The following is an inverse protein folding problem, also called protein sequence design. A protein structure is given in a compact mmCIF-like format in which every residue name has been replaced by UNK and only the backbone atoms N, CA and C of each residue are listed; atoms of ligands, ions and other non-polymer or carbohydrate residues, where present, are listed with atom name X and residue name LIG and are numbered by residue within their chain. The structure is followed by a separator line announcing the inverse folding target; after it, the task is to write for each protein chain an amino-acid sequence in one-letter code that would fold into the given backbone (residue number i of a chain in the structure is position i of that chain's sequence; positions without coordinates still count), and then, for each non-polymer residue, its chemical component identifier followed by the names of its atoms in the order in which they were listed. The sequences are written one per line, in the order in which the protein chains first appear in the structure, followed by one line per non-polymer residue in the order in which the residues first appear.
data_IF_271194516679
#
_entry.id   IF_271194516679
#
_cell.length_a   1.000
_cell.length_b   1.000
_cell.length_c   1.000
_cell.angle_alpha   90.00
_cell.angle_beta   90.00
_cell.angle_gamma   90.00
#
_symmetry.space_group_name_H-M   'P 1'
#
loop_
_entity.id
_entity.type
_entity.pdbx_description
1 polymer ?
#
# COMPACT_ATOMS: atom_id res chain seq x y z
N UNK A 1 7.58 16.36 4.94
CA UNK A 1 7.60 15.93 3.58
C UNK A 1 9.00 15.08 3.75
N UNK A 2 9.10 13.70 4.22
CA UNK A 2 10.13 13.02 3.97
C UNK A 2 10.97 12.79 2.84
N UNK A 3 11.81 12.03 2.54
CA UNK A 3 12.23 11.73 1.03
C UNK A 3 13.25 10.87 1.48
N UNK A 4 13.13 10.00 0.35
CA UNK A 4 14.18 8.78 0.28
C UNK A 4 14.86 8.58 -0.95
N UNK A 5 15.84 7.96 -1.68
CA UNK A 5 16.36 8.89 -2.98
C UNK A 5 15.41 8.20 -4.02
N UNK A 6 14.41 7.52 -3.97
CA UNK A 6 13.38 7.45 -5.67
C UNK A 6 12.20 7.39 -5.27
N UNK A 7 11.75 7.86 -3.75
CA UNK A 7 10.58 8.18 -2.86
C UNK A 7 9.95 9.53 -2.07
N UNK A 8 9.37 9.80 -2.49
CA UNK A 8 8.73 11.19 -2.00
C UNK A 8 7.44 10.61 -1.04
N UNK A 9 7.31 11.28 0.54
CA UNK A 9 6.21 10.35 1.35
C UNK A 9 5.99 12.02 1.86
N UNK A 10 4.83 12.23 1.74
CA UNK A 10 3.87 13.44 1.90
C UNK A 10 2.96 13.07 2.99
N UNK A 11 2.60 13.34 4.15
CA UNK A 11 1.38 13.71 5.20
C UNK A 11 0.20 14.31 4.43
N UNK A 12 -0.69 13.93 4.41
CA UNK A 12 -2.20 14.13 3.82
C UNK A 12 -3.08 14.57 4.82
N UNK A 13 -3.46 16.10 5.07
CA UNK A 13 -4.21 16.81 6.23
C UNK A 13 -5.73 16.55 4.92
N UNK A 14 -6.69 15.58 4.82
CA UNK A 14 -7.60 15.37 4.58
C UNK A 14 -8.60 14.75 5.19
N UNK A 15 -10.01 15.21 4.80
CA UNK A 15 -11.26 14.20 5.97
C UNK A 15 -11.72 13.26 4.86
N UNK A 16 -12.69 11.71 5.61
CA UNK A 16 -12.77 11.08 5.14
C UNK A 16 -13.30 11.09 3.79
N UNK A 17 -14.15 11.64 3.62
CA UNK A 17 -14.96 12.43 2.10
C UNK A 17 -13.83 12.06 0.96
N UNK A 18 -13.03 12.78 1.06
CA UNK A 18 -11.31 13.46 0.05
C UNK A 18 -10.48 11.81 0.30
N UNK A 19 -10.48 11.60 1.75
CA UNK A 19 -9.36 10.06 1.12
C UNK A 19 -10.26 9.19 0.56
N UNK A 20 -11.17 9.02 1.08
CA UNK A 20 -11.77 8.03 0.21
C UNK A 20 -11.90 7.91 -1.30
N UNK A 21 -12.20 9.73 -1.84
CA UNK A 21 -11.77 9.62 -3.49
C UNK A 21 -10.29 9.48 -3.67
N UNK A 22 -9.36 9.83 -3.05
CA UNK A 22 -8.36 9.21 -3.16
C UNK A 22 -7.75 7.84 -3.50
N UNK A 23 -7.90 7.29 -2.05
CA UNK A 23 -8.06 5.81 -2.28
C UNK A 23 -8.87 5.05 -3.74
N UNK A 24 -10.08 5.50 -4.10
CA UNK A 24 -10.38 4.73 -5.26
C UNK A 24 -9.59 5.29 -6.79
N UNK A 25 -8.89 6.39 -6.71
CA UNK A 25 -7.87 6.38 -7.78
C UNK A 25 -6.70 5.21 -8.25
N UNK A 26 -6.43 4.21 -6.86
CA UNK A 26 -5.76 3.21 -7.27
C UNK A 26 -6.41 1.46 -7.11
N UNK A 27 -6.02 0.95 -8.25
CA UNK A 27 -6.69 -0.45 -8.48
C UNK A 27 -6.40 -1.22 -7.53
N UNK A 28 -5.92 -1.07 -6.12
CA UNK A 28 -6.03 -2.10 -5.59
C UNK A 28 -5.85 -1.71 -4.26
N UNK A 29 -6.25 -2.60 -3.45
CA UNK A 29 -6.43 -2.00 -2.42
C UNK A 29 -6.01 -3.16 -0.84
N UNK A 30 -5.79 -2.85 0.17
CA UNK A 30 -5.54 -4.01 1.56
C UNK A 30 -6.57 -2.99 2.04
N UNK A 31 -7.66 -3.73 2.76
CA UNK A 31 -8.64 -2.80 4.19
C UNK A 31 -8.35 -3.69 5.32
N UNK A 32 -7.50 -3.09 6.27
CA UNK A 32 -7.82 -3.59 8.05
C UNK A 32 -8.98 -2.94 8.89
N UNK A 33 -9.96 -3.53 8.59
CA UNK A 33 -11.11 -3.16 9.45
C UNK A 33 -10.85 -4.08 11.05
N UNK A 34 -11.57 -3.67 11.98
CA UNK A 34 -11.85 -4.12 13.21
C UNK A 34 -12.28 -5.36 13.04
N UNK A 35 -13.37 -5.65 12.54
CA UNK A 35 -14.39 -6.99 11.97
C UNK A 35 -13.73 -7.82 10.76
N UNK A 36 -12.67 -7.42 9.65
CA UNK A 36 -12.47 -7.87 8.38
C UNK A 36 -11.29 -7.69 8.25
N UNK A 37 -10.53 -8.31 7.28
CA UNK A 37 -9.07 -7.87 6.82
C UNK A 37 -9.78 -7.95 4.79
N UNK A 38 -9.81 -7.16 3.77
CA UNK A 38 -9.78 -6.97 2.68
C UNK A 38 -8.80 -7.19 1.49
N UNK A 39 -8.51 -7.83 0.78
CA UNK A 39 -7.56 -7.65 -0.39
C UNK A 39 -8.41 -8.03 -1.71
N UNK A 40 -7.64 -6.74 -2.47
CA UNK A 40 -8.50 -6.94 -3.68
C UNK A 40 -8.15 -5.72 -5.06
N UNK A 41 -8.53 -6.15 -5.76
CA UNK A 41 -9.02 -5.12 -6.93
C UNK A 41 -10.28 -4.29 -6.48
N UNK A 42 -10.49 -2.80 -6.89
CA UNK A 42 -11.95 -2.12 -6.80
C UNK A 42 -12.68 -2.72 -5.24
N UNK A 43 -12.59 -2.78 -4.12
CA UNK A 43 -13.00 -3.48 -2.67
C UNK A 43 -13.25 -1.86 -2.21
N UNK A 44 -13.00 -0.73 -2.94
CA UNK A 44 -13.32 0.17 -2.13
C UNK A 44 -14.72 0.38 -1.69
N UNK A 45 -16.03 0.14 -2.32
CA UNK A 45 -17.42 -0.17 -1.81
C UNK A 45 -17.47 -0.76 -0.75
N UNK A 46 -16.58 -1.75 0.10
CA UNK A 46 -17.11 -2.74 0.84
C UNK A 46 -16.55 -2.34 2.27
N UNK A 47 -15.39 -1.17 2.32
CA UNK A 47 -15.12 -0.73 3.45
C UNK A 47 -15.76 0.21 4.38
N UNK A 48 -16.01 -0.46 5.68
CA UNK A 48 -16.91 0.54 6.98
C UNK A 48 -15.21 1.18 6.96
N UNK A 49 -15.80 2.57 6.93
CA UNK A 49 -14.24 3.72 7.66
C UNK A 49 -14.37 4.00 8.82
N UNK A 50 -15.69 3.61 9.57
CA UNK A 50 -15.57 3.63 11.00
C UNK A 50 -15.54 2.65 12.15
N UNK A 51 -14.79 1.63 11.30
CA UNK A 51 -13.75 0.52 11.55
C UNK A 51 -13.05 0.61 11.07
N UNK A 52 -12.54 1.30 10.24
CA UNK A 52 -10.98 1.50 9.95
C UNK A 52 -9.49 1.36 10.54
N UNK A 53 -8.82 0.58 10.12
CA UNK A 53 -7.38 0.29 11.21
C UNK A 53 -6.41 0.83 10.35
N UNK A 54 -6.36 0.00 9.08
CA UNK A 54 -5.45 0.82 8.31
C UNK A 54 -5.92 0.21 6.60
N UNK A 55 -5.64 1.26 5.98
CA UNK A 55 -5.77 1.45 4.25
C UNK A 55 -4.85 1.34 3.61
N UNK A 56 -4.22 0.69 3.01
CA UNK A 56 -3.62 0.66 1.90
C UNK A 56 -3.89 0.75 0.60
N UNK A 57 -4.07 2.10 -0.18
CA UNK A 57 -4.48 2.24 -1.53
C UNK A 57 -3.13 2.49 -2.75
N UNK A 58 -2.61 1.27 -3.59
CA UNK A 58 -1.77 1.42 -4.24
C UNK A 58 -1.45 0.77 -6.00
N UNK A 59 -0.49 1.48 -6.01
CA UNK A 59 -0.44 0.47 -8.03
C UNK A 59 1.45 0.22 -8.07
N UNK A 60 1.47 0.33 -9.05
CA UNK A 60 3.22 0.13 -9.51
C UNK A 60 4.19 1.58 -8.70
N UNK A 61 3.29 2.87 -9.19
CA UNK A 61 4.01 4.02 -8.55
C UNK A 61 3.63 4.72 -7.41
N UNK A 62 2.76 4.51 -6.50
CA UNK A 62 2.37 4.71 -5.62
C UNK A 62 1.67 3.86 -4.30
N UNK A 63 1.37 4.89 -3.05
CA UNK A 63 0.63 4.07 -2.50
C UNK A 63 -0.09 5.18 -1.65
N UNK A 64 -1.30 5.29 -1.30
CA UNK A 64 -1.90 6.17 -0.05
C UNK A 64 -1.85 5.32 0.91
N UNK A 65 -1.50 5.45 1.81
CA UNK A 65 -1.16 4.48 3.44
C UNK A 65 -2.14 5.21 4.67
N UNK A 66 -3.05 5.05 4.69
CA UNK A 66 -4.49 5.44 5.72
C UNK A 66 -3.98 4.78 7.10
N UNK A 67 -3.98 4.98 8.04
CA UNK A 67 -3.80 4.42 9.42
C UNK A 67 -4.97 4.90 10.72
N UNK A 68 -5.73 4.97 11.36
CA UNK A 68 -5.58 5.28 12.69
C UNK A 68 -4.57 5.41 13.61
N UNK A 69 -4.38 6.47 14.32
CA UNK A 69 -3.63 6.89 15.21
C UNK A 69 -4.80 8.18 16.06
N UNK A 70 -4.71 7.63 17.72
CA UNK A 70 -4.85 8.75 18.64
C UNK A 70 -6.85 9.09 18.04
N UNK A 71 -7.49 8.21 17.93
CA UNK A 71 -9.39 7.99 17.80
C UNK A 71 -9.12 8.86 16.01
N UNK A 72 -8.28 8.96 15.00
CA UNK A 72 -8.39 9.90 14.19
C UNK A 72 -7.57 9.29 13.05
N UNK A 73 -8.07 9.35 11.35
CA UNK A 73 -7.38 9.09 10.69
C UNK A 73 -6.08 9.73 10.33
N UNK A 74 -5.01 9.19 10.05
CA UNK A 74 -3.97 9.97 9.33
C UNK A 74 -3.61 9.31 7.79
N UNK A 75 -3.08 9.77 7.46
CA UNK A 75 -3.21 9.22 5.39
C UNK A 75 -1.55 10.11 4.93
N UNK A 76 -0.71 9.11 4.53
CA UNK A 76 0.36 9.51 3.90
C UNK A 76 0.00 9.17 2.75
N UNK A 77 1.00 9.82 1.21
CA UNK A 77 0.73 9.57 0.24
C UNK A 77 2.74 9.33 -0.10
N UNK A 78 2.66 8.15 -0.83
CA UNK A 78 4.08 7.93 -1.49
C UNK A 78 3.94 7.62 -2.81
N UNK A 79 5.08 8.32 -3.63
CA UNK A 79 5.28 8.50 -4.50
C UNK A 79 6.72 7.77 -4.99
N UNK A 80 6.85 7.00 -6.25
CA UNK A 80 7.85 6.91 -6.70
C UNK A 80 8.54 7.96 -8.02
N UNK A 81 9.39 8.63 -7.78
CA UNK A 81 10.01 9.82 -8.42
C UNK A 81 10.27 9.31 -9.58
N UNK A 82 11.26 8.09 -9.79
CA UNK A 82 12.04 7.53 -11.40
C UNK A 82 12.06 5.83 -10.82
N UNK A 83 12.26 5.72 -12.69
CA UNK A 83 12.61 4.03 -12.79
C UNK A 83 13.86 3.66 -12.26
N UNK A 84 13.76 2.88 -10.41
CA UNK A 84 14.44 2.42 -9.36
C UNK A 84 14.84 0.35 -9.56
N UNK A 85 14.44 0.21 -10.95
CA UNK A 85 14.94 -0.85 -10.55
C UNK A 85 16.03 -1.92 -9.94
N UNK A 86 17.27 -1.25 -10.12
CA UNK A 86 18.65 -1.21 -9.60
C UNK A 86 18.75 -1.44 -8.12
N UNK A 87 18.10 -1.01 -7.58
CA UNK A 87 17.86 -0.05 -5.88
C UNK A 87 16.71 -0.67 -5.73
N UNK A 88 15.83 -1.97 -5.91
CA UNK A 88 14.72 -2.56 -5.13
C UNK A 88 14.70 -3.71 -5.55
N UNK A 89 13.83 -4.20 -4.49
CA UNK A 89 13.58 -6.15 -4.52
C UNK A 89 12.46 -6.24 -4.66
N UNK A 90 11.39 -7.07 -5.48
CA UNK A 90 9.80 -7.38 -5.47
C UNK A 90 10.25 -8.60 -4.63
N UNK A 91 8.90 -8.99 -3.41
CA UNK A 91 8.76 -10.07 -2.78
C UNK A 91 7.34 -10.00 -3.09
N UNK A 92 7.02 -11.74 -3.18
CA UNK A 92 5.90 -12.28 -3.69
C UNK A 92 5.26 -12.98 -2.16
N UNK A 93 4.00 -12.78 -1.67
CA UNK A 93 3.40 -13.51 -0.85
C UNK A 93 2.03 -13.83 -1.45
N UNK A 94 1.70 -14.94 -0.80
CA UNK A 94 0.45 -15.50 -1.43
C UNK A 94 -0.72 -14.79 0.03
N UNK A 95 -1.49 -14.69 -0.49
CA UNK A 95 -3.05 -13.92 -0.41
C UNK A 95 -3.69 -14.66 0.18
N UNK A 96 -4.39 -14.77 1.45
CA UNK A 96 -5.67 -15.82 2.19
C UNK A 96 -6.37 -15.92 1.26
N UNK A 97 -7.40 -17.10 0.63
CA UNK A 97 -8.36 -16.76 0.05
C UNK A 97 -9.47 -16.27 0.75
N UNK A 98 -9.59 -16.16 2.12
CA UNK A 98 -10.93 -15.88 3.09
C UNK A 98 -10.82 -13.93 2.87
N UNK A 99 -9.44 -13.38 2.47
CA UNK A 99 -9.12 -12.04 2.26
C UNK A 99 -9.27 -11.34 1.00
N UNK A 100 -9.19 -12.74 -0.18
CA UNK A 100 -9.05 -12.25 -1.34
C UNK A 100 -10.60 -11.40 -1.87
N UNK A 101 -10.66 -10.64 -2.39
CA UNK A 101 -11.86 -10.23 -3.01
C UNK A 101 -11.99 -10.98 -4.55
N UNK A 102 -10.92 -12.25 -4.97
CA UNK A 102 -11.03 -12.27 -5.68
C UNK A 102 -11.51 -13.82 -6.30
N UNK A 103 -12.16 -14.46 -7.03
CA UNK A 103 -11.98 -15.80 -6.56
C UNK A 103 -11.02 -16.54 -6.98
N UNK A 104 -9.93 -15.73 -7.60
CA UNK A 104 -8.54 -16.28 -8.16
C UNK A 104 -7.84 -16.75 -6.79
N UNK A 105 -6.69 -16.78 -6.84
CA UNK A 105 -5.60 -17.19 -5.75
C UNK A 105 -4.89 -15.84 -6.14
N UNK A 106 -4.80 -15.27 -5.50
CA UNK A 106 -3.79 -13.53 -5.62
C UNK A 106 -2.73 -13.93 -4.50
N UNK A 107 -1.82 -13.21 -5.76
CA UNK A 107 -0.11 -12.67 -4.99
C UNK A 107 -0.32 -11.44 -4.49
N UNK A 108 0.39 -10.87 -3.79
CA UNK A 108 0.27 -9.68 -3.49
C UNK A 108 2.43 -9.44 -3.50
N UNK A 109 2.58 -8.79 -4.47
CA UNK A 109 4.13 -8.00 -5.21
C UNK A 109 4.17 -7.07 -3.97
N UNK A 110 5.15 -6.92 -3.08
CA UNK A 110 5.94 -5.48 -2.08
C UNK A 110 7.23 -5.58 -2.75
N UNK A 111 7.79 -3.84 -3.29
CA UNK A 111 8.35 -3.85 -3.49
C UNK A 111 9.61 -3.26 -1.96
N UNK A 112 10.50 -3.63 -1.96
CA UNK A 112 11.26 -3.09 -1.18
C UNK A 112 12.68 -1.28 -1.46
N UNK A 113 12.50 -1.18 -0.80
CA UNK A 113 13.53 0.32 -1.63
C UNK A 113 14.73 0.27 -0.78
N UNK A 114 15.84 0.08 -1.41
CA UNK A 114 17.18 -0.05 -0.91
C UNK A 114 18.22 1.73 -0.98
N UNK A 115 18.87 1.44 -0.14
CA UNK A 115 19.95 2.82 -0.38
C UNK A 115 21.33 1.70 1.10
N UNK A 116 22.16 2.82 0.25
CA UNK A 116 23.52 2.42 0.71
C UNK A 116 23.67 2.40 2.50
N UNK A 117 23.90 2.01 3.56
CA UNK A 117 24.48 2.52 4.72
C UNK A 117 25.85 3.18 4.87
N UNK A 118 26.30 3.45 6.05
CA UNK A 118 27.76 3.94 6.43
C UNK A 118 28.74 3.07 5.63
N UNK A 119 28.84 1.60 5.73
CA UNK A 119 29.70 0.97 5.44
C UNK A 119 29.65 0.59 3.40
N UNK A 120 28.42 1.49 3.19
CA UNK A 120 28.06 0.85 1.37
C UNK A 120 27.65 -0.20 1.27
N UNK A 121 27.06 -1.00 2.57
CA UNK A 121 25.86 -2.13 2.78
C UNK A 121 24.90 -1.66 2.07
N UNK A 122 23.71 -2.66 1.58
CA UNK A 122 22.60 -2.44 1.04
C UNK A 122 21.44 -2.51 2.17
N UNK A 123 20.52 -1.85 2.48
CA UNK A 123 19.94 -1.93 3.95
C UNK A 123 18.39 -1.10 3.50
N UNK A 124 17.19 -1.78 3.38
CA UNK A 124 15.88 -1.65 3.27
C UNK A 124 15.49 -0.54 4.22
N UNK A 125 15.00 1.12 3.35
CA UNK A 125 15.04 2.14 3.85
C UNK A 125 12.99 2.35 4.11
N UNK A 126 12.78 1.41 2.60
CA UNK A 126 11.33 1.55 2.79
C UNK A 126 10.39 0.27 1.83
N UNK A 127 9.38 0.11 2.30
CA UNK A 127 8.50 -1.28 1.77
C UNK A 127 7.24 -0.41 1.71
N UNK A 128 6.59 -1.13 0.70
CA UNK A 128 5.02 -0.81 0.06
C UNK A 128 4.51 -2.06 -0.53
N UNK A 129 3.41 -2.33 -0.52
CA UNK A 129 2.70 -2.87 -1.75
C UNK A 129 2.86 -2.38 -3.10
N UNK A 130 3.12 -3.18 -4.03
CA UNK A 130 3.79 -2.77 -5.13
C UNK A 130 2.41 -3.01 -6.70
N UNK A 131 1.70 -4.52 -6.21
CA UNK A 131 0.58 -5.15 -7.33
C UNK A 131 0.11 -5.91 -6.35
N UNK A 132 -0.68 -6.50 -6.92
CA UNK A 132 -1.60 -7.76 -6.74
C UNK A 132 -1.79 -8.65 -8.40
N UNK A 133 -1.35 -9.54 -8.20
CA UNK A 133 -1.31 -10.75 -9.51
C UNK A 133 -2.39 -11.67 -8.82
N UNK A 134 -3.31 -12.01 -9.84
CA UNK A 134 -3.72 -13.58 -10.59
C UNK A 134 -3.27 -14.45 -10.77
N UNK A 135 -3.23 -15.41 -9.60
CA UNK A 135 -2.46 -16.88 -10.25
C UNK A 135 -4.14 -17.62 -10.80
N UNK A 136 -3.37 -18.26 -12.01
CA UNK A 136 -4.20 -19.15 -12.95
C UNK A 136 -4.16 -20.46 -12.00
N UNK A 137 -5.34 -20.98 -11.60
CA UNK A 137 -4.52 -22.48 -11.28
C UNK A 137 -4.20 -23.50 -12.21
#
# INVERSE_FOLDING_TARGET
MKTYKHLEVREIAAEIPELKKRAAQYPYMIAHMYSDIQCGENVHDEINWDELVELRAFDEKGELHIYEQNGGLKAVEITETEDCKEDTVVKYYPVRKAVCASAKRCVLAVKEYLEDDEDGQAVVVYTRPFGLEAKAE
#
